data_IF_919832892878
#
_entry.id   IF_919832892878
#
_cell.length_a   1.000
_cell.length_b   1.000
_cell.length_c   1.000
_cell.angle_alpha   90.00
_cell.angle_beta   90.00
_cell.angle_gamma   90.00
#
_symmetry.space_group_name_H-M   'P 1'
#
loop_
_entity.id
_entity.type
_entity.pdbx_description
1 polymer ?
#
# COMPACT_ATOMS: atom_id res chain seq x y z
N UNK A 1 15.94 48.93 -2.87
CA UNK A 1 16.66 48.19 -2.08
C UNK A 1 15.14 47.01 -2.23
N UNK A 2 14.55 45.91 -3.05
CA UNK A 2 13.99 45.04 -2.89
C UNK A 2 14.53 44.31 -1.96
N UNK A 3 13.70 43.77 -0.74
CA UNK A 3 14.28 42.67 0.18
C UNK A 3 13.09 41.70 -0.48
N UNK A 4 13.84 40.41 -0.88
CA UNK A 4 13.21 39.19 -0.95
C UNK A 4 13.08 38.46 -0.02
N UNK A 5 11.64 38.02 0.73
CA UNK A 5 11.32 37.29 1.32
C UNK A 5 11.37 35.84 1.07
N UNK A 6 11.98 35.04 1.45
CA UNK A 6 12.15 33.57 0.94
C UNK A 6 10.80 33.33 2.34
N UNK A 7 9.81 32.60 2.02
CA UNK A 7 9.03 31.79 2.46
C UNK A 7 9.04 30.58 2.64
N UNK A 8 9.94 29.72 3.83
CA UNK A 8 10.41 28.64 4.09
C UNK A 8 8.72 27.91 3.83
N UNK A 9 7.75 26.99 3.16
CA UNK A 9 7.22 26.09 3.17
C UNK A 9 7.54 24.80 3.85
N UNK A 10 6.98 24.21 4.91
CA UNK A 10 7.41 23.18 5.51
C UNK A 10 7.04 21.73 5.10
N UNK A 11 7.72 21.60 4.23
CA UNK A 11 7.09 20.39 3.51
C UNK A 11 6.85 19.14 4.29
N UNK A 12 5.42 18.84 4.94
CA UNK A 12 5.38 17.90 5.90
C UNK A 12 5.22 16.44 5.43
N UNK A 13 6.80 15.95 5.35
CA UNK A 13 7.63 14.48 4.76
C UNK A 13 6.70 13.78 5.79
N UNK A 14 5.17 13.12 5.41
CA UNK A 14 4.47 12.00 5.98
C UNK A 14 4.33 10.74 5.05
N UNK A 15 4.30 9.97 5.81
CA UNK A 15 3.98 8.68 4.83
C UNK A 15 2.65 8.66 4.10
N UNK A 16 3.03 7.83 3.19
CA UNK A 16 1.34 8.33 2.25
C UNK A 16 0.22 7.55 2.76
N UNK A 17 -1.15 8.02 3.00
CA UNK A 17 -2.31 7.60 3.52
C UNK A 17 -3.16 6.41 2.69
N UNK A 18 -4.54 5.66 3.37
CA UNK A 18 -5.23 5.38 2.51
C UNK A 18 -5.81 6.31 1.44
N UNK A 19 -6.37 7.17 1.71
CA UNK A 19 -6.59 8.70 1.61
C UNK A 19 -5.84 8.79 0.16
N UNK A 20 -4.45 9.23 0.23
CA UNK A 20 -3.84 9.58 -0.94
C UNK A 20 -3.85 8.26 -1.74
N UNK A 21 -3.32 7.48 -1.47
CA UNK A 21 -3.36 6.21 -1.96
C UNK A 21 -4.86 5.87 -2.85
N UNK A 22 -5.74 5.75 -2.37
CA UNK A 22 -6.95 5.54 -3.33
C UNK A 22 -7.82 6.49 -4.39
N UNK A 23 -6.91 7.99 -3.89
CA UNK A 23 -7.11 8.96 -5.05
C UNK A 23 -6.15 8.98 -6.58
N UNK A 24 -5.11 8.21 -6.03
CA UNK A 24 -4.14 7.70 -7.33
C UNK A 24 -4.79 6.42 -7.59
N UNK A 25 -5.51 5.69 -6.68
CA UNK A 25 -6.50 4.48 -7.66
C UNK A 25 -7.26 4.19 -8.29
N UNK A 26 -8.13 5.63 -7.91
CA UNK A 26 -9.21 6.07 -9.03
C UNK A 26 -9.01 7.23 -9.31
N UNK A 27 -8.22 7.78 -10.56
CA UNK A 27 -7.50 8.71 -11.31
C UNK A 27 -7.86 8.31 -12.85
N UNK A 28 -8.62 8.96 -13.31
CA UNK A 28 -8.80 9.12 -14.71
C UNK A 28 -7.87 9.27 -15.88
N UNK A 29 -6.32 8.70 -15.26
CA UNK A 29 -5.00 8.98 -16.16
C UNK A 29 -4.41 8.18 -15.52
N UNK A 30 -3.80 7.49 -16.04
CA UNK A 30 -2.40 6.56 -16.37
C UNK A 30 -1.16 6.84 -15.33
N UNK A 31 -0.63 8.26 -15.42
CA UNK A 31 0.25 8.34 -14.24
C UNK A 31 -0.40 8.44 -13.08
N UNK A 32 -1.22 8.96 -12.40
CA UNK A 32 -1.49 8.41 -11.00
C UNK A 32 -1.89 6.76 -10.82
N UNK A 33 -2.68 6.51 -11.73
CA UNK A 33 -2.73 4.56 -11.71
C UNK A 33 -1.32 3.96 -11.71
N UNK A 34 -0.19 4.66 -12.07
CA UNK A 34 1.14 4.14 -12.26
C UNK A 34 1.71 4.33 -10.81
N UNK A 35 1.30 5.24 -10.14
CA UNK A 35 2.01 5.39 -8.91
C UNK A 35 0.78 4.81 -7.74
N UNK A 36 -0.48 4.13 -7.92
CA UNK A 36 -0.70 3.59 -7.29
C UNK A 36 -0.63 1.75 -7.54
N UNK A 37 -0.19 1.61 -8.67
CA UNK A 37 0.25 0.08 -9.16
C UNK A 37 1.75 0.43 -7.95
N UNK A 38 2.71 0.89 -8.11
CA UNK A 38 4.01 1.10 -7.87
C UNK A 38 3.97 0.92 -5.72
N UNK A 39 3.09 1.46 -5.80
CA UNK A 39 3.10 1.75 -3.89
C UNK A 39 2.19 0.42 -3.48
N UNK A 40 1.22 -0.14 -3.99
CA UNK A 40 1.02 -1.63 -3.50
C UNK A 40 1.81 -2.55 -3.94
N UNK A 41 2.08 -2.74 -4.79
CA UNK A 41 3.28 -3.95 -4.92
C UNK A 41 4.51 -3.59 -4.60
N UNK A 42 5.20 -2.36 -4.39
CA UNK A 42 6.36 -2.46 -3.78
C UNK A 42 6.24 -2.52 -2.37
N UNK A 43 5.08 -2.52 -1.83
CA UNK A 43 4.56 -3.16 -0.22
C UNK A 43 4.42 -4.63 -0.16
N UNK A 44 3.77 -5.12 -1.59
CA UNK A 44 4.09 -6.77 -1.16
C UNK A 44 5.47 -6.77 -1.67
N UNK A 45 6.53 -6.43 -2.83
CA UNK A 45 7.43 -6.86 -2.73
C UNK A 45 8.17 -6.46 -1.27
N UNK A 46 8.21 -5.65 -0.87
CA UNK A 46 9.08 -5.49 0.63
C UNK A 46 8.38 -6.79 1.36
N UNK A 47 7.25 -6.85 1.87
CA UNK A 47 6.79 -8.03 3.03
C UNK A 47 7.30 -9.72 2.09
N UNK A 48 7.67 -9.73 0.67
CA UNK A 48 7.95 -11.20 -0.01
C UNK A 48 10.11 -10.73 0.70
N UNK A 49 10.45 -10.14 0.66
CA UNK A 49 12.10 -9.83 0.59
C UNK A 49 12.45 -10.05 2.98
N UNK A 50 11.21 -9.63 3.31
CA UNK A 50 10.93 -10.41 4.54
C UNK A 50 11.33 -11.95 4.70
N UNK A 51 10.88 -12.79 3.56
CA UNK A 51 10.57 -14.16 3.70
C UNK A 51 11.82 -14.93 2.87
N UNK A 52 12.42 -14.59 1.71
CA UNK A 52 13.69 -15.00 1.09
C UNK A 52 14.49 -16.16 1.40
N UNK A 53 13.78 -16.81 2.92
CA UNK A 53 15.04 -17.59 3.97
C UNK A 53 14.05 -18.57 3.69
N UNK A 54 13.00 -19.18 3.78
CA UNK A 54 11.89 -20.19 3.98
C UNK A 54 11.38 -20.88 3.28
N UNK A 55 11.25 -20.67 1.56
CA UNK A 55 10.79 -21.47 0.86
C UNK A 55 9.25 -21.85 1.15
N UNK A 56 8.67 -20.54 1.65
CA UNK A 56 7.00 -20.68 1.96
C UNK A 56 6.59 -19.39 1.15
N UNK A 57 5.33 -19.78 0.37
CA UNK A 57 4.34 -18.65 0.04
C UNK A 57 3.53 -17.85 1.21
N UNK A 58 4.12 -17.26 2.04
CA UNK A 58 3.49 -16.88 3.41
C UNK A 58 3.92 -15.54 3.50
N UNK A 59 3.48 -14.37 3.39
CA UNK A 59 4.35 -13.10 4.01
C UNK A 59 3.30 -12.73 4.78
N UNK A 60 4.92 -12.07 5.91
CA UNK A 60 4.49 -11.71 7.17
C UNK A 60 5.43 -10.47 7.63
N UNK A 61 4.53 -9.40 7.47
CA UNK A 61 5.50 -7.98 8.22
C UNK A 61 5.35 -8.26 9.99
N UNK A 62 6.80 -8.57 10.20
CA UNK A 62 6.67 -8.63 11.68
C UNK A 62 6.42 -7.41 12.01
N UNK A 63 6.59 -6.26 11.32
CA UNK A 63 6.19 -4.92 12.47
C UNK A 63 5.08 -4.43 12.13
N UNK A 64 4.28 -4.70 11.77
CA UNK A 64 2.85 -4.70 11.57
C UNK A 64 1.90 -5.84 12.24
N UNK A 65 2.31 -7.03 12.64
CA UNK A 65 1.67 -8.01 12.38
C UNK A 65 1.16 -8.60 11.36
N UNK A 66 0.56 -8.13 10.25
CA UNK A 66 0.22 -8.84 9.36
C UNK A 66 0.85 -9.46 8.71
N UNK A 67 -0.07 -11.07 8.13
CA UNK A 67 0.22 -12.00 7.31
C UNK A 67 -0.65 -12.42 6.65
N UNK A 68 -0.14 -12.51 5.37
CA UNK A 68 -1.22 -13.30 3.88
C UNK A 68 -0.45 -14.33 3.29
N UNK A 69 -1.31 -14.87 2.07
CA UNK A 69 -0.57 -15.96 1.64
C UNK A 69 -0.97 -15.70 -0.08
N UNK A 70 -0.22 -15.22 -0.68
CA UNK A 70 -0.89 -15.37 -2.21
C UNK A 70 -0.40 -16.70 -2.67
N UNK A 71 -1.13 -16.95 -4.24
CA UNK A 71 -1.30 -18.37 -4.35
C UNK A 71 0.41 -17.82 -5.72
N UNK A 72 0.32 -19.19 -6.06
CA UNK A 72 2.17 -18.97 -7.13
C UNK A 72 2.05 -18.20 -8.84
N UNK A 73 0.38 -18.36 -8.96
CA UNK A 73 0.36 -17.55 -10.37
C UNK A 73 -0.83 -15.94 -9.92
N UNK A 74 -0.15 -15.37 -8.62
CA UNK A 74 -0.83 -14.14 -8.62
C UNK A 74 -0.70 -12.80 -10.05
N UNK A 75 -1.72 -12.27 -10.12
CA UNK A 75 -1.86 -11.32 -11.24
C UNK A 75 -1.58 -9.70 -9.87
N UNK A 76 -0.81 -8.87 -10.67
CA UNK A 76 -1.43 -7.65 -10.07
C UNK A 76 -2.07 -6.85 -9.70
N UNK A 77 -3.63 -7.31 -10.66
CA UNK A 77 -4.95 -7.02 -10.60
C UNK A 77 -5.35 -7.55 -9.46
N UNK A 78 -5.22 -8.83 -8.78
CA UNK A 78 -5.68 -9.51 -7.79
C UNK A 78 -5.31 -9.09 -6.83
N UNK A 79 -4.49 -8.96 -6.55
CA UNK A 79 -3.30 -7.92 -5.53
C UNK A 79 -4.41 -6.82 -5.17
N UNK A 80 -4.35 -6.06 -6.42
CA UNK A 80 -5.10 -4.21 -6.12
C UNK A 80 -6.40 -4.07 -6.21
N UNK A 81 -7.45 -5.00 -6.84
CA UNK A 81 -8.13 -4.78 -6.38
C UNK A 81 -8.99 -4.97 -5.12
N UNK A 82 -8.26 -6.09 -4.19
CA UNK A 82 -9.06 -5.76 -2.83
C UNK A 82 -8.44 -5.07 -1.77
N UNK A 83 -7.57 -4.53 -2.34
CA UNK A 83 -6.98 -3.25 -1.52
C UNK A 83 -7.48 -1.79 -1.76
N UNK A 84 -7.59 -2.00 -3.01
CA UNK A 84 -8.83 -0.70 -3.33
C UNK A 84 -10.12 -0.80 -2.97
N UNK A 85 -10.78 -1.99 -3.30
CA UNK A 85 -12.02 -2.29 -2.74
C UNK A 85 -12.22 -1.98 -0.98
N UNK A 86 -11.40 -2.30 -0.75
CA UNK A 86 -11.27 -2.06 1.30
C UNK A 86 -10.95 -0.65 1.53
N UNK A 87 -10.15 0.13 0.83
CA UNK A 87 -10.21 1.12 1.22
C UNK A 87 -11.74 1.88 0.83
N UNK A 88 -12.18 1.62 -0.50
CA UNK A 88 -13.27 2.63 -0.56
C UNK A 88 -14.68 2.11 0.10
N UNK A 89 -14.61 1.25 1.20
CA UNK A 89 -15.85 0.47 2.17
C UNK A 89 -15.69 1.32 3.69
N UNK A 90 -13.93 1.08 3.43
CA UNK A 90 -13.51 1.75 5.25
C UNK A 90 -13.17 3.41 5.31
N UNK A 91 -13.35 3.82 4.54
CA UNK A 91 -13.15 5.33 5.18
C UNK A 91 -12.90 6.31 6.05
N UNK A 92 -13.02 5.70 7.41
CA UNK A 92 -13.17 6.20 8.27
C UNK A 92 -11.68 5.50 8.89
N UNK A 93 -10.75 4.71 8.44
CA UNK A 93 -9.78 3.93 8.56
C UNK A 93 -8.54 4.78 7.54
N UNK A 94 -8.84 5.27 6.50
CA UNK A 94 -8.09 6.13 5.35
C UNK A 94 -6.92 7.10 5.96
N UNK A 95 -7.22 7.47 6.93
CA UNK A 95 -6.29 8.40 7.63
C UNK A 95 -5.03 7.91 7.55
N UNK A 96 -5.36 6.58 8.34
CA UNK A 96 -3.47 6.10 8.70
C UNK A 96 -2.53 5.56 7.49
N UNK A 97 -1.39 4.79 7.53
CA UNK A 97 -0.63 4.74 6.73
C UNK A 97 -0.55 3.78 5.23
N UNK A 98 -0.80 4.16 4.46
CA UNK A 98 -1.08 3.26 3.28
C UNK A 98 -1.12 2.10 3.21
N UNK A 99 0.91 1.56 3.64
CA UNK A 99 1.41 0.40 4.00
C UNK A 99 0.59 -0.68 5.17
N UNK A 100 0.20 0.04 6.42
CA UNK A 100 -0.56 -0.54 6.88
C UNK A 100 -2.53 -1.26 6.28
N UNK A 101 -2.42 -0.38 5.95
CA UNK A 101 -4.07 -0.78 5.47
C UNK A 101 -3.67 -1.88 4.36
N UNK A 102 -2.63 -1.79 3.47
CA UNK A 102 -2.59 -2.28 2.50
C UNK A 102 -2.36 -3.92 3.15
N UNK A 103 -1.65 -3.91 3.93
CA UNK A 103 -1.13 -5.23 5.38
C UNK A 103 -2.56 -5.72 5.69
N UNK A 104 -3.26 -4.64 6.16
CA UNK A 104 -4.97 -5.42 6.98
C UNK A 104 -5.85 -5.92 5.17
N UNK A 105 -5.98 -5.19 4.84
CA UNK A 105 -6.65 -5.68 3.26
C UNK A 105 -6.04 -7.17 2.71
N UNK A 106 -4.98 -7.28 2.56
CA UNK A 106 -4.37 -8.45 1.85
C UNK A 106 -4.59 -9.31 2.78
N UNK A 107 -4.38 -9.50 4.22
CA UNK A 107 -5.13 -9.82 5.26
C UNK A 107 -6.32 -10.51 5.24
N UNK A 108 -7.44 -10.14 5.16
CA UNK A 108 -8.25 -10.11 4.84
C UNK A 108 -9.05 -10.90 4.08
N UNK A 109 -8.46 -10.66 2.43
CA UNK A 109 -8.34 -11.37 1.48
C UNK A 109 -7.64 -12.53 1.39
N UNK A 110 -6.50 -13.24 1.37
CA UNK A 110 -5.67 -13.72 1.48
C UNK A 110 -5.32 -14.29 2.45
N UNK A 111 -6.03 -14.92 3.18
CA UNK A 111 -5.85 -16.10 4.45
C UNK A 111 -4.96 -17.20 3.81
N UNK A 112 -3.80 -17.65 4.83
CA UNK A 112 -2.67 -18.53 4.75
C UNK A 112 -3.43 -19.81 5.47
N UNK A 113 -3.58 -20.59 4.92
CA UNK A 113 -4.43 -21.99 5.51
C UNK A 113 -2.91 -22.49 6.52
N UNK A 114 -3.36 -22.85 7.51
CA UNK A 114 -2.30 -23.55 8.86
C UNK A 114 -1.72 -24.89 8.37
#
# INVERSE_FOLDING_TARGET
MITLVVGIIEAKAGFSTGEKLLKFCTADKNGPQGVCSGYIIGVVDSHQTDKVIKGKDEYLNKHLGYRWCLHKKITQGEVMDPVIAWLKVNPKKRHFTATSLIGKALQESFNCDD
#
